data_IF_544382030934
#
_entry.id   IF_544382030934
#
_cell.length_a   1.000
_cell.length_b   1.000
_cell.length_c   1.000
_cell.angle_alpha   90.00
_cell.angle_beta   90.00
_cell.angle_gamma   90.00
#
_symmetry.space_group_name_H-M   'P 1'
#
loop_
_entity.id
_entity.type
_entity.pdbx_description
1 polymer ?
#
# COMPACT_ATOMS: atom_id res chain seq x y z
N UNK A 1 -52.25 -1.40 9.86
CA UNK A 1 -50.61 -2.16 10.77
C UNK A 1 -49.71 -1.96 10.03
N UNK A 2 -48.65 -0.58 10.03
CA UNK A 2 -47.89 -1.02 8.87
C UNK A 2 -46.68 -1.75 9.83
N UNK A 3 -46.66 -2.82 8.67
CA UNK A 3 -44.95 -3.77 8.84
C UNK A 3 -43.88 -2.99 8.97
N UNK A 4 -43.36 -2.59 9.60
CA UNK A 4 -41.87 -2.84 10.23
C UNK A 4 -40.80 -3.66 9.64
N UNK A 5 -40.89 -3.43 7.76
CA UNK A 5 -39.37 -4.52 7.58
C UNK A 5 -38.19 -4.79 9.02
N UNK A 6 -38.34 -5.87 9.39
CA UNK A 6 -36.64 -5.46 10.38
C UNK A 6 -35.53 -6.00 9.35
N UNK A 7 -34.77 -4.96 9.25
CA UNK A 7 -33.36 -4.45 8.34
C UNK A 7 -33.08 -5.93 8.39
N UNK A 8 -32.21 -6.46 7.18
CA UNK A 8 -31.77 -7.96 6.72
C UNK A 8 -30.42 -7.23 7.34
N UNK A 9 -30.01 -8.02 8.79
CA UNK A 9 -28.71 -7.84 8.47
C UNK A 9 -27.50 -7.80 7.49
N UNK A 10 -26.40 -6.84 7.06
CA UNK A 10 -25.92 -6.83 5.89
C UNK A 10 -24.79 -8.52 6.17
N UNK A 11 -24.81 -8.91 5.15
CA UNK A 11 -23.23 -9.82 5.34
C UNK A 11 -22.45 -9.25 5.88
N UNK A 12 -21.32 -9.93 6.29
CA UNK A 12 -20.04 -9.84 7.13
C UNK A 12 -19.36 -9.29 5.55
N UNK A 13 -18.49 -8.14 5.73
CA UNK A 13 -17.83 -7.93 4.63
C UNK A 13 -16.22 -8.39 4.77
N UNK A 14 -16.02 -9.16 3.81
CA UNK A 14 -15.30 -10.31 3.55
C UNK A 14 -13.68 -9.29 3.53
N UNK A 15 -12.51 -9.71 4.21
CA UNK A 15 -11.34 -9.06 3.90
C UNK A 15 -10.47 -10.43 3.96
N UNK A 16 -9.63 -9.99 2.91
CA UNK A 16 -8.43 -11.28 2.81
C UNK A 16 -7.35 -11.44 3.57
N UNK A 17 -7.10 -12.89 3.79
CA UNK A 17 -6.47 -13.65 4.43
C UNK A 17 -4.83 -13.38 4.20
N UNK A 18 -3.90 -13.10 4.85
CA UNK A 18 -2.51 -13.81 4.41
C UNK A 18 -1.62 -15.04 4.40
N UNK A 19 -2.64 -15.82 3.81
CA UNK A 19 -2.29 -17.00 3.34
C UNK A 19 -3.07 -17.32 1.89
N UNK A 20 -3.84 -16.20 1.42
CA UNK A 20 -4.21 -16.09 -0.06
C UNK A 20 -3.73 -15.40 -0.97
N UNK A 21 -3.16 -15.41 -2.09
CA UNK A 21 -2.87 -14.69 -2.81
C UNK A 21 -4.10 -13.77 -3.37
N UNK A 22 -3.32 -12.42 -3.51
CA UNK A 22 -4.17 -11.27 -4.28
C UNK A 22 -4.22 -11.64 -5.88
N UNK A 23 -4.86 -11.97 -6.42
CA UNK A 23 -5.32 -11.92 -8.13
C UNK A 23 -5.18 -10.77 -8.85
N UNK A 24 -4.22 -9.88 -8.15
CA UNK A 24 -4.34 -8.32 -9.22
C UNK A 24 -3.35 -8.51 -10.54
N UNK A 25 -4.34 -7.36 -11.39
CA UNK A 25 -3.92 -7.32 -12.91
C UNK A 25 -2.58 -8.14 -12.84
N UNK A 26 -2.84 -8.58 -14.04
CA UNK A 26 -2.06 -9.51 -14.98
C UNK A 26 -0.42 -8.53 -14.95
N UNK A 27 0.42 -9.05 -14.18
CA UNK A 27 2.46 -8.20 -14.74
C UNK A 27 2.14 -8.01 -15.98
N UNK A 28 2.66 -6.93 -16.78
CA UNK A 28 3.57 -6.91 -17.88
C UNK A 28 4.49 -7.73 -18.59
N UNK A 29 4.94 -7.42 -19.62
CA UNK A 29 6.16 -8.17 -20.27
C UNK A 29 7.13 -8.12 -19.04
N UNK A 30 7.15 -6.12 -18.79
CA UNK A 30 8.41 -6.29 -17.76
C UNK A 30 7.76 -6.06 -16.18
N UNK A 31 8.30 -7.55 -16.09
CA UNK A 31 8.00 -7.85 -14.84
C UNK A 31 8.93 -6.94 -13.55
N UNK A 32 7.72 -5.77 -12.90
CA UNK A 32 9.08 -5.54 -11.32
C UNK A 32 8.69 -6.86 -10.47
N UNK A 33 9.94 -6.25 -9.50
CA UNK A 33 10.44 -7.34 -8.50
C UNK A 33 9.79 -8.01 -7.49
N UNK A 34 8.37 -7.40 -7.50
CA UNK A 34 7.13 -7.80 -6.81
C UNK A 34 6.66 -8.89 -7.27
N UNK A 35 7.26 -9.29 -8.93
CA UNK A 35 6.15 -10.43 -9.24
C UNK A 35 6.82 -12.15 -8.98
N UNK A 36 7.90 -11.91 -8.48
CA UNK A 36 7.97 -13.35 -7.71
C UNK A 36 7.60 -13.41 -6.25
N UNK A 37 6.94 -14.63 -6.50
CA UNK A 37 5.85 -15.19 -5.71
C UNK A 37 6.26 -16.03 -4.32
N UNK A 38 7.39 -16.53 -3.84
CA UNK A 38 7.72 -17.29 -3.38
C UNK A 38 8.37 -16.70 -1.90
N UNK A 39 7.69 -15.28 -1.84
CA UNK A 39 8.57 -15.03 -0.38
C UNK A 39 7.64 -15.50 1.04
N UNK A 40 6.69 -16.72 0.71
CA UNK A 40 5.96 -16.66 1.83
C UNK A 40 6.72 -17.99 1.79
N UNK A 41 7.51 -19.07 0.99
CA UNK A 41 8.80 -19.71 1.70
C UNK A 41 9.71 -19.50 1.73
N UNK A 42 10.62 -18.39 1.52
CA UNK A 42 11.58 -17.85 1.78
C UNK A 42 11.76 -17.04 2.98
N UNK A 43 10.92 -16.31 3.59
CA UNK A 43 10.78 -15.98 4.96
C UNK A 43 10.58 -17.23 5.87
N UNK A 44 9.92 -18.46 5.71
CA UNK A 44 10.05 -19.73 6.74
C UNK A 44 10.88 -19.98 6.74
N UNK A 45 12.01 -20.04 5.73
CA UNK A 45 13.26 -20.82 5.46
C UNK A 45 14.61 -19.60 6.54
N UNK A 46 14.40 -18.46 6.48
CA UNK A 46 15.36 -17.86 7.42
C UNK A 46 14.86 -18.23 9.01
N UNK A 47 16.43 -18.69 9.93
CA UNK A 47 16.69 -17.74 11.00
C UNK A 47 16.72 -16.65 11.71
N UNK A 48 15.70 -15.89 11.64
CA UNK A 48 15.77 -14.85 12.70
C UNK A 48 16.32 -14.57 13.57
N UNK A 49 16.38 -15.71 14.10
CA UNK A 49 16.97 -15.24 15.37
C UNK A 49 18.44 -15.67 15.91
N UNK A 50 19.55 -15.19 14.52
CA UNK A 50 20.77 -14.84 14.25
C UNK A 50 20.51 -13.74 14.34
N UNK A 51 19.97 -12.75 14.14
CA UNK A 51 20.08 -11.48 13.41
C UNK A 51 20.44 -11.23 15.36
N UNK A 52 21.22 -9.75 15.49
CA UNK A 52 21.73 -9.28 16.76
C UNK A 52 19.90 -8.40 17.69
N UNK A 53 20.09 -9.05 18.67
CA UNK A 53 19.15 -8.00 18.99
C UNK A 53 19.10 -7.01 20.31
N UNK A 54 19.02 -6.04 20.85
CA UNK A 54 18.72 -5.02 19.00
C UNK A 54 19.81 -4.91 18.00
N UNK A 55 18.90 -4.84 16.77
CA UNK A 55 19.53 -4.94 15.35
C UNK A 55 19.88 -3.18 15.94
N UNK A 56 21.46 -2.34 15.13
CA UNK A 56 21.58 -1.20 14.98
C UNK A 56 21.18 -1.04 13.27
N UNK A 57 20.03 0.14 12.79
CA UNK A 57 20.04 0.59 12.42
C UNK A 57 20.25 2.04 11.96
N UNK A 58 21.21 2.31 13.19
CA UNK A 58 21.81 4.06 12.59
C UNK A 58 22.52 4.36 11.42
N UNK A 59 22.67 3.41 11.20
CA UNK A 59 23.52 3.95 9.46
C UNK A 59 22.82 3.28 8.47
N UNK A 60 21.48 3.01 8.69
CA UNK A 60 20.81 2.99 7.55
C UNK A 60 20.20 4.48 6.87
N UNK A 61 20.37 4.45 5.84
CA UNK A 61 19.83 5.52 4.24
C UNK A 61 17.82 5.97 4.72
N UNK A 62 17.79 6.87 4.80
CA UNK A 62 16.24 7.79 5.11
C UNK A 62 15.62 6.91 4.63
N UNK A 63 15.41 6.60 3.65
CA UNK A 63 14.62 5.78 3.03
C UNK A 63 14.26 4.31 3.22
N UNK A 64 15.34 3.71 3.86
CA UNK A 64 14.87 2.39 4.32
C UNK A 64 14.56 2.36 5.65
N UNK A 65 14.96 3.39 6.67
CA UNK A 65 14.51 3.78 7.95
C UNK A 65 13.06 3.94 8.13
N UNK A 66 12.86 4.64 6.88
CA UNK A 66 10.86 4.95 6.56
C UNK A 66 10.46 4.09 6.55
N UNK A 67 10.37 2.82 5.43
CA UNK A 67 10.31 1.64 5.07
C UNK A 67 10.40 0.49 5.99
N UNK A 68 10.86 0.61 7.02
CA UNK A 68 11.11 -0.17 8.44
C UNK A 68 9.89 0.13 9.46
N UNK A 69 10.07 1.57 9.33
CA UNK A 69 9.04 2.23 10.64
C UNK A 69 6.87 2.52 10.23
N UNK A 70 7.37 2.64 8.81
CA UNK A 70 5.99 2.47 8.01
C UNK A 70 5.41 0.64 8.08
N UNK A 71 6.38 -0.83 7.89
CA UNK A 71 5.88 -1.70 7.89
C UNK A 71 5.45 -1.59 9.46
N UNK A 72 6.32 -1.23 10.35
CA UNK A 72 6.12 -1.61 11.80
C UNK A 72 5.22 -0.46 12.82
N UNK A 73 4.31 0.33 11.91
CA UNK A 73 3.87 1.78 12.16
C UNK A 73 4.17 2.24 13.32
N UNK A 74 5.23 2.63 12.96
CA UNK A 74 6.35 3.35 13.99
C UNK A 74 5.74 5.24 13.49
N UNK A 75 5.86 5.82 14.46
CA UNK A 75 5.87 7.41 13.42
C UNK A 75 7.38 7.76 13.59
N UNK A 76 7.46 8.38 12.59
CA UNK A 76 8.41 8.85 11.86
C UNK A 76 9.77 9.61 13.15
N UNK A 77 9.28 10.19 13.78
CA UNK A 77 9.79 10.57 15.02
C UNK A 77 10.16 9.83 16.12
N UNK A 78 9.68 8.47 16.35
CA UNK A 78 10.01 7.80 17.35
C UNK A 78 10.84 6.50 16.83
N UNK A 79 10.84 6.53 15.77
CA UNK A 79 11.91 5.13 15.26
C UNK A 79 13.38 5.59 15.60
N UNK A 80 13.74 4.82 16.95
CA UNK A 80 14.90 4.94 17.19
C UNK A 80 16.33 4.62 16.30
N UNK A 81 17.66 4.96 16.72
CA UNK A 81 18.34 3.62 15.93
C UNK A 81 18.55 2.15 16.27
N UNK A 82 18.05 1.87 17.33
CA UNK A 82 18.26 0.12 17.44
C UNK A 82 16.65 -0.19 17.51
N UNK A 83 16.37 -0.89 17.24
CA UNK A 83 15.02 -1.82 16.48
C UNK A 83 15.32 -3.34 17.12
N UNK A 84 14.50 -3.80 18.31
CA UNK A 84 14.77 -4.77 18.98
C UNK A 84 13.62 -5.97 18.36
N UNK A 85 13.43 -7.40 18.30
CA UNK A 85 13.39 -8.49 17.44
C UNK A 85 12.02 -8.38 18.14
N UNK A 86 11.70 -7.62 19.59
CA UNK A 86 10.40 -7.50 20.35
C UNK A 86 9.49 -6.82 19.73
N UNK A 87 10.12 -5.20 19.16
CA UNK A 87 9.21 -4.02 18.61
C UNK A 87 8.97 -4.84 17.32
N UNK A 88 9.75 -5.25 16.62
CA UNK A 88 9.38 -5.66 15.28
C UNK A 88 8.03 -6.90 14.54
N UNK A 89 8.36 -7.74 15.76
CA UNK A 89 7.65 -8.80 15.82
C UNK A 89 5.76 -8.44 16.00
N UNK A 90 5.88 -7.47 16.94
CA UNK A 90 4.68 -7.00 17.48
C UNK A 90 3.90 -6.54 16.09
N UNK A 91 4.08 -6.39 14.99
CA UNK A 91 3.46 -5.47 13.61
C UNK A 91 3.08 -6.92 12.82
N UNK A 92 3.07 -8.12 13.66
CA UNK A 92 3.36 -9.58 12.93
C UNK A 92 3.91 -9.82 11.65
N UNK A 93 3.44 -9.66 10.42
CA UNK A 93 3.86 -10.70 9.47
C UNK A 93 5.20 -9.57 9.00
N UNK A 94 4.43 -8.75 8.45
CA UNK A 94 4.95 -7.07 8.57
C UNK A 94 6.41 -6.77 8.79
N UNK A 95 6.39 -7.01 10.47
CA UNK A 95 8.09 -6.82 11.25
C UNK A 95 8.39 -8.12 11.11
N UNK A 96 8.28 -9.58 10.23
CA UNK A 96 8.84 -10.71 9.85
C UNK A 96 9.67 -10.38 8.54
N UNK A 97 8.89 -9.70 7.79
CA UNK A 97 9.48 -9.05 6.59
C UNK A 97 10.77 -8.35 6.81
N UNK A 98 10.36 -7.19 7.89
CA UNK A 98 11.38 -6.31 7.95
C UNK A 98 13.13 -7.02 8.27
N UNK A 99 12.92 -7.83 9.15
CA UNK A 99 14.03 -8.85 10.25
C UNK A 99 14.54 -9.79 9.08
N UNK A 100 13.52 -9.78 8.40
CA UNK A 100 14.19 -10.74 7.04
C UNK A 100 14.96 -10.43 6.01
N UNK A 101 14.47 -9.28 5.96
CA UNK A 101 14.92 -8.06 4.74
C UNK A 101 16.43 -7.83 5.72
N UNK A 102 16.66 -7.49 6.47
CA UNK A 102 17.81 -7.07 7.27
C UNK A 102 18.52 -8.19 7.28
N UNK A 103 18.19 -9.22 7.58
CA UNK A 103 19.22 -10.95 7.75
C UNK A 103 19.83 -11.02 6.01
N UNK A 104 18.76 -10.54 4.82
CA UNK A 104 19.00 -11.19 4.02
C UNK A 104 20.34 -10.07 2.93
N UNK A 105 20.35 -9.15 3.74
CA UNK A 105 21.03 -7.65 3.25
C UNK A 105 22.16 -8.36 3.19
N UNK A 106 23.44 -7.89 2.33
CA UNK A 106 24.81 -8.31 2.09
C UNK A 106 25.66 -7.17 2.43
N UNK A 107 24.64 -5.85 3.02
CA UNK A 107 24.94 -4.82 4.08
C UNK A 107 24.64 -4.64 4.96
N UNK A 108 25.09 -4.85 5.92
CA UNK A 108 24.36 -4.50 7.13
C UNK A 108 23.56 -2.89 7.14
N UNK A 109 23.99 -1.75 6.87
CA UNK A 109 23.47 -0.57 6.68
C UNK A 109 22.33 -0.66 5.55
N UNK A 110 21.51 -1.50 4.89
CA UNK A 110 20.64 -1.46 3.83
C UNK A 110 19.61 -2.53 3.81
N UNK A 111 18.54 -2.40 3.61
CA UNK A 111 17.34 -3.64 3.53
C UNK A 111 18.06 -4.12 2.48
N UNK A 112 17.62 -5.68 2.07
CA UNK A 112 17.57 -6.06 1.04
C UNK A 112 16.03 -5.63 0.65
N UNK A 113 15.71 -4.59 -0.65
CA UNK A 113 14.91 -3.77 -0.80
C UNK A 113 13.67 -4.51 -1.98
N UNK A 114 14.98 -5.81 -2.31
CA UNK A 114 14.34 -6.60 -3.25
C UNK A 114 13.08 -7.69 -2.53
N UNK A 115 13.30 -8.23 -1.40
CA UNK A 115 12.74 -9.13 -0.56
C UNK A 115 11.59 -8.37 0.01
N UNK A 116 11.93 -7.20 0.69
CA UNK A 116 11.29 -6.26 1.17
C UNK A 116 9.53 -5.64 0.32
N UNK A 117 10.35 -5.24 -0.63
CA UNK A 117 8.84 -5.38 -1.28
C UNK A 117 8.22 -6.41 -1.90
N UNK A 118 8.77 -7.51 -2.18
CA UNK A 118 7.51 -8.39 -2.22
C UNK A 118 6.81 -8.78 -1.11
N UNK A 119 7.66 -8.80 -0.07
CA UNK A 119 7.05 -9.01 1.51
C UNK A 119 5.94 -8.36 1.63
N UNK A 120 6.12 -6.98 1.45
CA UNK A 120 5.46 -5.86 1.59
C UNK A 120 3.93 -6.15 0.64
N UNK A 121 4.06 -6.03 -0.35
CA UNK A 121 3.15 -6.14 -1.19
C UNK A 121 2.26 -7.55 -0.63
N UNK A 122 3.04 -8.90 -0.64
CA UNK A 122 1.87 -9.98 -0.20
C UNK A 122 1.17 -9.82 1.19
N UNK A 123 1.73 -9.08 2.05
CA UNK A 123 1.49 -8.94 3.46
C UNK A 123 0.40 -7.82 3.49
N UNK A 124 0.71 -6.85 2.76
CA UNK A 124 0.14 -5.40 3.26
C UNK A 124 -1.50 -5.62 3.25
N UNK A 125 -2.43 -5.92 2.39
CA UNK A 125 -3.55 -5.57 2.68
C UNK A 125 -4.27 -6.62 3.43
N UNK A 126 -3.27 -8.07 3.51
CA UNK A 126 -3.78 -8.66 4.76
C UNK A 126 -4.00 -8.27 6.17
N UNK A 127 -2.79 -7.50 6.29
CA UNK A 127 -2.35 -6.91 7.81
C UNK A 127 -2.88 -6.06 7.93
N UNK A 128 -3.41 -4.75 6.94
CA UNK A 128 -4.64 -3.66 7.09
C UNK A 128 -5.81 -4.08 7.44
N UNK A 129 -5.88 -5.53 6.88
CA UNK A 129 -7.60 -6.53 6.33
C UNK A 129 -8.26 -5.46 6.16
N UNK A 130 -8.03 -5.06 4.78
CA UNK A 130 -8.85 -4.42 3.74
C UNK A 130 -10.02 -5.40 3.25
N UNK A 131 -10.82 -4.59 3.21
CA UNK A 131 -12.24 -5.55 2.47
C UNK A 131 -11.71 -5.80 0.55
N UNK A 132 -12.35 -6.48 0.55
CA UNK A 132 -12.32 -7.75 -0.58
C UNK A 132 -12.70 -7.23 -1.78
N UNK A 133 -13.64 -6.22 -1.84
CA UNK A 133 -14.62 -5.45 -2.56
C UNK A 133 -14.62 -3.89 -2.29
N UNK A 134 -14.62 -2.60 -3.61
CA UNK A 134 -14.95 -1.68 -3.31
C UNK A 134 -16.63 -1.22 -2.88
N UNK A 135 -16.96 -1.98 -2.99
CA UNK A 135 -18.51 -2.16 -2.24
C UNK A 135 -18.51 -2.39 -1.01
N UNK A 136 -17.76 -3.49 -0.80
CA UNK A 136 -17.57 -3.49 0.69
C UNK A 136 -16.78 -2.67 1.44
N UNK A 137 -15.94 -1.83 0.71
CA UNK A 137 -15.30 -0.24 1.38
C UNK A 137 -16.32 0.51 2.07
N UNK A 138 -16.97 0.68 -0.07
CA UNK A 138 -18.31 1.63 0.61
C UNK A 138 -18.80 1.07 1.69
N UNK A 139 -19.54 0.41 1.47
CA UNK A 139 -20.32 -0.22 2.83
C UNK A 139 -19.91 0.02 4.10
N UNK A 140 -18.60 0.12 4.79
CA UNK A 140 -18.28 0.37 5.98
C UNK A 140 -18.55 1.27 6.08
N UNK A 141 -17.81 2.65 5.09
CA UNK A 141 -17.14 3.68 5.36
C UNK A 141 -17.95 4.82 5.03
N UNK A 142 -19.41 4.43 4.05
CA UNK A 142 -20.50 5.39 3.31
C UNK A 142 -19.88 6.54 3.28
N UNK A 143 -18.45 6.95 3.27
CA UNK A 143 -17.95 8.74 3.06
C UNK A 143 -18.38 9.19 2.15
N UNK A 144 -17.62 8.24 1.35
CA UNK A 144 -17.30 9.05 0.01
C UNK A 144 -18.68 8.62 -1.31
N UNK A 145 -19.68 7.76 -1.12
CA UNK A 145 -20.90 7.16 -2.11
C UNK A 145 -21.37 7.74 -2.09
N UNK A 146 -21.37 8.60 -3.36
CA UNK A 146 -22.59 9.65 -3.94
C UNK A 146 -21.73 11.01 -4.11
N UNK A 147 -20.44 11.46 -3.44
CA UNK A 147 -19.95 12.15 -3.77
C UNK A 147 -19.58 13.07 -5.09
N UNK A 148 -19.35 14.13 -5.98
CA UNK A 148 -19.05 14.06 -6.56
C UNK A 148 -17.68 14.48 -6.97
N UNK A 149 -16.97 14.19 -7.81
CA UNK A 149 -15.39 13.96 -8.39
C UNK A 149 -15.15 14.79 -9.29
N UNK A 150 -14.22 15.75 -9.23
CA UNK A 150 -13.24 16.37 -10.53
C UNK A 150 -12.84 15.53 -11.13
N UNK A 151 -13.14 15.71 -12.74
CA UNK A 151 -12.20 14.65 -13.67
C UNK A 151 -11.00 15.62 -14.20
N UNK A 152 -9.57 15.07 -14.05
CA UNK A 152 -8.72 15.65 -14.50
C UNK A 152 -7.71 15.17 -15.41
N UNK A 153 -6.89 15.39 -16.34
CA UNK A 153 -5.66 15.07 -17.21
C UNK A 153 -4.59 14.31 -15.79
N UNK A 154 -4.81 13.33 -15.83
CA UNK A 154 -3.14 13.20 -14.53
C UNK A 154 -2.17 12.45 -15.81
N UNK A 155 -0.82 13.42 -15.36
CA UNK A 155 0.32 13.24 -15.65
C UNK A 155 0.73 11.88 -15.05
N UNK A 156 0.00 11.47 -13.68
CA UNK A 156 0.69 10.15 -13.05
C UNK A 156 0.00 9.16 -13.61
N UNK A 157 -1.19 9.72 -14.43
CA UNK A 157 -1.67 7.95 -15.26
C UNK A 157 -1.52 8.10 -16.81
N UNK A 158 -1.19 9.40 -16.93
CA UNK A 158 -1.73 9.48 -18.66
C UNK A 158 -2.64 9.10 -19.28
N UNK A 159 -4.29 9.66 -18.60
CA UNK A 159 -5.41 9.46 -18.89
C UNK A 159 -6.13 10.43 -17.97
N UNK A 160 -7.28 10.57 -18.19
CA UNK A 160 -8.26 10.97 -17.21
C UNK A 160 -8.29 10.23 -16.19
N UNK A 161 -8.73 10.97 -14.76
CA UNK A 161 -8.79 10.62 -13.45
C UNK A 161 -9.94 11.37 -12.68
N UNK A 162 -11.05 10.69 -12.32
CA UNK A 162 -11.99 11.17 -11.14
C UNK A 162 -11.19 11.14 -10.28
N UNK A 163 -11.07 12.16 -9.81
CA UNK A 163 -10.96 12.65 -8.28
C UNK A 163 -12.05 12.95 -6.87
N UNK A 164 -12.05 12.40 -6.09
CA UNK A 164 -12.98 12.07 -5.30
C UNK A 164 -12.42 12.29 -3.46
N UNK A 165 -12.74 13.36 -2.94
CA UNK A 165 -12.19 13.63 -1.35
C UNK A 165 -13.33 13.59 -0.47
N UNK A 166 -13.47 13.24 0.61
CA UNK A 166 -13.79 13.10 2.05
C UNK A 166 -13.03 13.40 2.95
N UNK A 167 -12.58 14.80 2.84
CA UNK A 167 -11.40 15.02 3.66
C UNK A 167 -11.78 14.63 5.16
N UNK A 168 -13.29 15.03 5.72
CA UNK A 168 -13.65 14.93 7.02
C UNK A 168 -13.35 13.02 7.53
N UNK A 169 -13.21 12.21 6.46
CA UNK A 169 -13.45 10.86 7.20
C UNK A 169 -11.95 10.58 6.76
N UNK A 170 -10.85 10.86 6.24
CA UNK A 170 -9.43 11.03 5.72
C UNK A 170 -9.71 10.43 4.79
N UNK A 171 -10.44 10.26 3.80
CA UNK A 171 -10.40 9.22 2.26
C UNK A 171 -10.40 10.16 1.47
N UNK A 172 -9.46 9.97 0.30
CA UNK A 172 -9.08 10.50 -0.87
C UNK A 172 -9.42 9.14 -2.16
N UNK A 173 -9.98 9.07 -2.81
CA UNK A 173 -10.47 8.22 -3.66
C UNK A 173 -9.99 9.02 -5.45
N UNK A 174 -9.47 8.16 -6.22
CA UNK A 174 -8.68 8.60 -7.22
C UNK A 174 -9.54 7.25 -8.32
N UNK A 175 -10.21 7.51 -9.04
CA UNK A 175 -10.16 6.50 -10.45
C UNK A 175 -9.85 6.83 -11.37
N UNK A 176 -9.19 5.66 -11.95
CA UNK A 176 -8.62 5.65 -13.22
C UNK A 176 -9.61 5.46 -14.45
N UNK A 177 -9.56 6.31 -15.44
CA UNK A 177 -10.74 6.21 -16.54
C UNK A 177 -9.87 5.92 -17.36
N UNK A 178 -10.34 4.92 -18.73
CA UNK A 178 -10.32 4.64 -19.91
C UNK A 178 -11.29 4.94 -20.59
N UNK A 179 -11.36 5.66 -21.90
CA UNK A 179 -12.73 6.34 -22.52
C UNK A 179 -13.85 6.07 -21.66
N UNK A 180 -13.81 7.00 -20.56
CA UNK A 180 -15.15 7.19 -19.67
C UNK A 180 -14.96 6.22 -18.25
N UNK A 181 -14.69 5.24 -19.31
CA UNK A 181 -15.10 3.83 -17.86
C UNK A 181 -13.90 3.35 -17.25
N UNK A 182 -14.39 3.38 -15.72
CA UNK A 182 -13.68 3.20 -14.28
C UNK A 182 -12.72 1.58 -14.15
N UNK A 183 -11.22 2.36 -14.83
CA UNK A 183 -10.03 0.54 -15.02
C UNK A 183 -9.58 0.27 -13.38
N UNK A 184 -9.24 1.49 -12.61
CA UNK A 184 -8.88 1.00 -11.45
C UNK A 184 -9.16 2.34 -10.34
N UNK A 185 -9.69 1.94 -8.98
CA UNK A 185 -9.76 2.97 -8.02
C UNK A 185 -8.77 2.94 -7.18
N UNK A 186 -7.98 3.91 -6.89
CA UNK A 186 -6.80 3.70 -5.98
C UNK A 186 -7.38 4.80 -4.65
N UNK A 187 -7.17 4.50 -3.47
CA UNK A 187 -7.64 5.43 -2.26
C UNK A 187 -6.87 5.50 -1.31
N UNK A 188 -6.33 7.03 -0.84
CA UNK A 188 -5.65 6.95 0.18
C UNK A 188 -6.12 7.47 0.93
N UNK A 189 -5.76 6.82 2.18
CA UNK A 189 -6.20 7.21 3.96
C UNK A 189 -5.11 7.56 4.77
N UNK A 190 -5.89 9.13 5.20
CA UNK A 190 -5.18 10.03 6.07
C UNK A 190 -5.48 9.75 7.62
N UNK A 191 -5.17 9.62 8.42
CA UNK A 191 -5.49 9.42 10.04
C UNK A 191 -6.01 7.88 10.15
N UNK A 192 -5.58 7.11 9.68
CA UNK A 192 -6.70 5.54 9.81
C UNK A 192 -5.01 4.27 10.51
N UNK A 193 -3.91 5.14 10.57
CA UNK A 193 -2.72 4.54 11.08
C UNK A 193 -2.81 5.35 12.49
N UNK A 194 -1.94 4.28 13.34
CA UNK A 194 -1.99 4.96 14.72
C UNK A 194 -0.38 6.13 14.26
N UNK A 195 0.36 5.64 13.54
CA UNK A 195 1.83 6.40 13.13
C UNK A 195 1.21 7.74 12.49
N UNK A 196 0.57 7.67 12.40
CA UNK A 196 -0.48 9.20 11.76
C UNK A 196 0.12 9.22 9.60
N UNK A 197 0.79 8.28 9.54
CA UNK A 197 0.80 7.97 8.08
C UNK A 197 -0.13 7.25 7.44
N UNK A 198 0.15 7.98 5.80
CA UNK A 198 -1.36 7.11 4.86
C UNK A 198 -1.47 5.86 4.87
N UNK A 199 -2.39 5.32 4.85
CA UNK A 199 -2.80 3.81 3.75
C UNK A 199 -3.39 3.87 2.47
N UNK A 200 -3.02 2.92 1.48
CA UNK A 200 -3.09 2.79 0.31
C UNK A 200 -3.85 1.76 0.11
N UNK A 201 -5.02 1.25 -0.79
CA UNK A 201 -5.73 0.40 -1.38
C UNK A 201 -5.75 0.37 -2.56
N UNK A 202 -6.14 -0.10 -3.28
CA UNK A 202 -6.33 -0.53 -4.57
C UNK A 202 -7.49 -1.55 -4.93
N UNK A 203 -8.06 -0.83 -5.89
CA UNK A 203 -9.48 -2.06 -6.53
C UNK A 203 -8.99 -1.94 -8.00
N UNK A 204 -9.62 -3.14 -8.68
CA UNK A 204 -9.46 -3.23 -10.52
C UNK A 204 -10.55 -2.51 -11.06
N UNK A 205 -11.10 -2.77 -11.93
CA UNK A 205 -12.15 -2.31 -12.84
C UNK A 205 -13.51 -3.27 -12.66
N UNK A 206 -13.18 -4.14 -11.93
CA UNK A 206 -14.32 -4.92 -11.27
C UNK A 206 -14.43 -4.61 -10.05
N UNK A 207 -13.98 -3.60 -9.13
CA UNK A 207 -13.88 -3.64 -7.55
C UNK A 207 -13.59 -4.55 -7.16
N UNK A 208 -12.71 -5.52 -7.13
CA UNK A 208 -12.40 -6.24 -6.38
C UNK A 208 -10.96 -5.77 -5.85
N UNK A 209 -10.52 -6.47 -4.63
CA UNK A 209 -9.07 -5.78 -3.75
C UNK A 209 -8.09 -6.35 -4.77
N UNK A 210 -6.83 -5.32 -4.97
CA UNK A 210 -5.71 -5.71 -5.58
C UNK A 210 -4.37 -5.31 -5.10
N UNK A 211 -3.42 -5.68 -5.20
CA UNK A 211 -1.87 -6.21 -4.68
C UNK A 211 -0.86 -4.65 -5.55
N UNK A 212 -1.78 -4.18 -6.84
CA UNK A 212 -0.83 -3.67 -7.69
C UNK A 212 -2.00 -2.56 -8.84
N UNK A 213 -0.77 -1.56 -9.56
CA UNK A 213 -1.86 -0.20 -9.83
C UNK A 213 -1.17 -0.52 -11.20
N UNK A 214 -1.88 0.37 -12.34
CA UNK A 214 -1.36 0.55 -13.36
C UNK A 214 -0.86 1.84 -13.61
N UNK A 215 0.47 1.70 -13.93
CA UNK A 215 0.98 2.90 -14.39
C UNK A 215 1.59 2.98 -15.57
N UNK A 216 1.83 4.42 -16.47
CA UNK A 216 2.32 4.95 -17.81
C UNK A 216 3.66 4.59 -18.07
N UNK A 217 4.06 3.71 -19.20
CA UNK A 217 5.92 3.53 -19.78
C UNK A 217 6.10 4.11 -20.60
N UNK A 218 7.38 4.46 -21.00
CA UNK A 218 7.70 4.89 -22.13
C UNK A 218 7.52 4.28 -23.44
N UNK A 219 7.42 3.09 -23.41
CA UNK A 219 6.72 2.04 -23.89
C UNK A 219 5.20 1.84 -24.78
N UNK A 220 4.83 2.86 -24.06
CA UNK A 220 2.83 2.65 -24.46
C UNK A 220 1.85 1.93 -23.84
N UNK A 221 2.78 0.79 -23.40
CA UNK A 221 2.46 -0.16 -23.13
C UNK A 221 2.49 -0.02 -21.00
N UNK A 222 1.10 0.47 -20.70
CA UNK A 222 1.16 -0.03 -19.48
C UNK A 222 2.16 -0.55 -18.51
N UNK A 223 3.24 -0.08 -17.59
CA UNK A 223 3.44 -0.63 -16.02
C UNK A 223 2.66 -1.12 -14.80
N UNK A 224 2.58 -2.17 -14.88
CA UNK A 224 1.75 -2.84 -13.19
C UNK A 224 3.26 -2.61 -12.53
N UNK A 225 2.36 -2.60 -11.40
CA UNK A 225 3.52 -1.98 -10.42
C UNK A 225 2.88 -2.54 -8.87
N UNK A 226 3.63 -3.32 -8.13
CA UNK A 226 3.28 -3.01 -7.20
C UNK A 226 2.86 -2.65 -6.17
N UNK A 227 1.87 -2.86 -5.45
CA UNK A 227 1.31 -1.26 -3.90
C UNK A 227 1.23 -2.49 -3.04
N UNK A 228 1.58 -1.44 -1.92
CA UNK A 228 1.89 0.02 -1.52
C UNK A 228 2.78 0.75 -2.01
N UNK A 229 3.79 0.13 -2.26
CA UNK A 229 5.51 0.70 -2.63
C UNK A 229 5.51 1.38 -3.48
N UNK A 230 4.93 1.77 -4.66
CA UNK A 230 4.93 2.06 -5.73
C UNK A 230 3.80 3.50 -5.48
N UNK A 231 2.73 3.58 -4.78
CA UNK A 231 2.29 4.27 -4.25
C UNK A 231 2.38 5.34 -3.00
N UNK A 232 3.85 4.76 -2.40
CA UNK A 232 4.22 5.14 -0.99
C UNK A 232 5.51 5.98 -1.83
N UNK A 233 5.87 5.60 -2.70
CA UNK A 233 7.14 6.59 -3.64
C UNK A 233 6.97 7.75 -4.01
N UNK A 234 5.71 7.41 -4.42
CA UNK A 234 4.80 9.18 -5.27
C UNK A 234 4.77 10.22 -3.79
N UNK A 235 4.35 9.34 -3.03
CA UNK A 235 3.95 10.46 -1.59
C UNK A 235 5.28 10.36 -0.73
N UNK A 236 6.14 9.76 -1.03
CA UNK A 236 7.47 10.08 -0.03
C UNK A 236 7.72 11.52 -0.25
N UNK A 237 8.46 11.87 1.43
CA UNK A 237 8.70 13.10 1.10
C UNK A 237 9.66 13.15 2.47
N UNK A 238 11.06 13.91 2.42
CA UNK A 238 11.67 14.02 4.02
C UNK A 238 12.06 15.82 4.00
N UNK A 239 11.31 15.85 4.59
CA UNK A 239 11.27 17.70 5.59
C UNK A 239 11.99 17.06 7.22
N UNK A 240 13.18 18.66 6.50
CA UNK A 240 13.83 18.55 8.05
C UNK A 240 14.51 16.91 8.71
N UNK A 241 15.01 15.97 7.42
CA UNK A 241 15.62 14.96 8.12
C UNK A 241 14.45 13.84 8.28
N UNK A 242 13.30 14.15 8.64
CA UNK A 242 11.81 13.18 8.97
C UNK A 242 11.20 12.70 7.56
N UNK A 243 11.32 11.67 6.93
CA UNK A 243 10.76 11.04 6.43
C UNK A 243 9.08 11.28 6.71
N UNK A 244 8.09 11.32 5.94
CA UNK A 244 6.95 10.88 5.89
C UNK A 244 6.55 10.60 4.64
N UNK A 245 5.19 10.12 4.56
CA UNK A 245 4.16 10.03 3.15
C UNK A 245 3.05 11.43 3.21
N UNK A 246 2.98 12.04 2.37
CA UNK A 246 1.76 13.20 2.66
C UNK A 246 1.22 12.82 1.27
N UNK A 247 -0.44 13.19 1.62
CA UNK A 247 -0.87 13.63 0.71
C UNK A 247 -0.96 14.12 -0.47
N UNK A 248 -0.51 13.14 -1.21
CA UNK A 248 -0.91 14.27 -3.15
C UNK A 248 -1.47 14.03 -4.00
N UNK A 249 -1.67 15.43 -4.39
CA UNK A 249 -3.05 15.23 -5.75
C UNK A 249 -2.25 15.07 -7.17
N UNK A 250 -2.61 14.51 -8.40
CA UNK A 250 -1.83 14.29 -9.53
C UNK A 250 -1.35 15.85 -10.19
N UNK A 251 0.17 16.11 -10.94
CA UNK A 251 -0.33 16.99 -11.04
C UNK A 251 -1.31 17.08 -12.56
N UNK A 252 -2.09 18.20 -12.77
CA UNK A 252 -3.12 17.82 -14.16
C UNK A 252 -2.29 18.58 -15.43
N UNK A 253 -2.25 17.62 -16.33
CA UNK A 253 -2.01 18.25 -17.63
C UNK A 253 -1.49 17.12 -18.78
N UNK A 254 -0.83 17.13 -20.47
CA UNK A 254 -0.64 16.32 -21.16
C UNK A 254 0.79 15.78 -20.42
N UNK A 255 0.19 13.97 -20.66
CA UNK A 255 2.00 13.23 -20.39
C UNK A 255 2.77 13.72 -21.26
N UNK A 256 4.11 13.84 -20.71
CA UNK A 256 5.21 14.30 -20.96
C UNK A 256 5.51 12.80 -21.59
N UNK A 257 5.82 12.55 -22.92
CA UNK A 257 7.11 11.60 -23.59
C UNK A 257 8.03 11.57 -23.03
#
# INVERSE_FOLDING_TARGET
MCACERPVPEPPIERISCDQDINGIPWGADQPPESDSDVTAELSELDLSQLPDPIDISQMVEIDRGLISYALEIAPTELGPLLSHEQALMAGVLGEVVLASIARSDNPDWLDLDFFRRGLQHYYTCSKGFPTTLAGFESELLAFSGRQGTVVDSVAKCTERRLIAAPESGIYVSQTLFEGVVEETEIVLTDWRNDGQLDFVVYDAEGRLTDRSLFPSLGGTPAVMGAPYSCMSCHFNVTDEVWSYDLRFPDSGICKD
#
